data_IF_042976875210
#
_entry.id   IF_042976875210
#
_cell.length_a   1.000
_cell.length_b   1.000
_cell.length_c   1.000
_cell.angle_alpha   90.00
_cell.angle_beta   90.00
_cell.angle_gamma   90.00
#
_symmetry.space_group_name_H-M   'P 1'
#
loop_
_entity.id
_entity.type
_entity.pdbx_description
1 polymer ?
#
# COMPACT_ATOMS: atom_id res chain seq x y z
N UNK A 1 9.13 -26.99 47.48
CA UNK A 1 7.95 -25.75 47.30
C UNK A 1 7.71 -25.68 45.40
N UNK A 2 7.78 -26.11 44.64
CA UNK A 2 7.63 -26.33 43.70
C UNK A 2 7.22 -26.33 42.47
N UNK A 3 6.25 -26.68 43.26
CA UNK A 3 4.44 -27.12 42.39
C UNK A 3 4.04 -26.48 41.96
N UNK A 4 3.70 -25.15 42.44
CA UNK A 4 2.46 -23.87 41.97
C UNK A 4 3.03 -23.32 41.14
N UNK A 5 4.59 -23.20 41.14
CA UNK A 5 4.53 -22.04 39.95
C UNK A 5 4.46 -22.66 38.51
N UNK A 6 4.71 -23.27 38.17
CA UNK A 6 5.03 -24.73 36.75
C UNK A 6 3.00 -24.75 36.43
N UNK A 7 2.10 -24.92 37.34
CA UNK A 7 0.89 -24.88 37.45
C UNK A 7 -0.01 -23.77 36.59
N UNK A 8 0.78 -22.02 37.60
CA UNK A 8 0.38 -21.24 37.27
C UNK A 8 1.13 -20.55 35.80
N UNK A 9 1.93 -21.17 34.88
CA UNK A 9 2.81 -20.63 34.28
C UNK A 9 2.12 -21.71 32.80
N UNK A 10 1.50 -23.00 33.36
CA UNK A 10 0.85 -23.61 32.32
C UNK A 10 -0.51 -22.80 32.23
N UNK A 11 -1.78 -22.77 33.11
CA UNK A 11 -3.11 -22.11 33.47
C UNK A 11 -2.85 -20.65 32.64
N UNK A 12 -1.36 -19.87 32.38
CA UNK A 12 -1.33 -18.82 31.80
C UNK A 12 -1.51 -18.45 30.37
N UNK A 13 -0.65 -19.73 29.71
CA UNK A 13 -0.49 -20.14 28.81
C UNK A 13 -1.18 -20.74 27.71
N UNK A 14 -2.07 -21.95 28.58
CA UNK A 14 -3.74 -22.05 28.20
C UNK A 14 -4.44 -20.54 27.78
N UNK A 15 -4.59 -19.98 28.83
CA UNK A 15 -5.29 -18.90 28.58
C UNK A 15 -5.12 -18.01 27.20
N UNK A 16 -3.75 -17.49 26.99
CA UNK A 16 -3.31 -16.69 26.01
C UNK A 16 -3.69 -17.37 24.68
N UNK A 17 -3.43 -18.93 24.56
CA UNK A 17 -3.70 -19.46 23.17
C UNK A 17 -5.58 -19.37 22.60
N UNK A 18 -6.34 -19.46 23.61
CA UNK A 18 -7.46 -19.29 23.92
C UNK A 18 -7.89 -17.79 23.63
N UNK A 19 -7.39 -16.92 24.21
CA UNK A 19 -7.91 -15.82 23.48
C UNK A 19 -7.09 -15.31 22.06
N UNK A 20 -6.51 -15.69 21.45
CA UNK A 20 -6.10 -15.08 20.45
C UNK A 20 -7.14 -16.13 18.70
N UNK A 21 -8.06 -17.31 19.52
CA UNK A 21 -8.43 -17.46 18.71
C UNK A 21 -9.95 -17.51 18.61
N UNK A 22 -10.26 -16.29 19.49
CA UNK A 22 -11.69 -15.81 19.32
C UNK A 22 -11.29 -14.34 18.74
N UNK A 23 -10.52 -13.98 18.34
CA UNK A 23 -10.40 -12.52 17.68
C UNK A 23 -10.85 -13.15 15.77
N UNK A 24 -12.37 -12.17 15.64
CA UNK A 24 -12.56 -12.09 14.23
C UNK A 24 -11.41 -12.21 12.96
N UNK A 25 -11.42 -12.73 11.84
CA UNK A 25 -10.62 -12.36 11.26
C UNK A 25 -10.06 -11.15 11.09
N UNK A 26 -8.71 -10.22 11.49
CA UNK A 26 -8.92 -8.78 10.60
C UNK A 26 -8.72 -8.82 9.25
N UNK A 27 -10.10 -8.45 8.97
CA UNK A 27 -10.66 -8.09 7.26
C UNK A 27 -10.11 -6.66 7.04
N UNK A 28 -8.40 -6.54 6.41
CA UNK A 28 -7.99 -5.49 5.88
C UNK A 28 -9.44 -5.30 4.85
N UNK A 29 -9.58 -3.78 4.59
CA UNK A 29 -10.64 -2.94 3.82
C UNK A 29 -10.13 -3.10 2.37
N UNK A 30 -10.23 -3.27 1.62
CA UNK A 30 -9.77 -2.90 0.08
C UNK A 30 -9.55 -1.64 -0.52
N UNK A 31 -8.06 -1.75 -0.69
CA UNK A 31 -7.48 -0.38 -1.10
C UNK A 31 -8.19 0.33 -2.24
N UNK A 32 -8.28 1.41 -1.97
CA UNK A 32 -8.69 2.09 -3.50
C UNK A 32 -7.72 2.04 -4.63
N UNK A 33 -8.08 1.72 -5.57
CA UNK A 33 -6.58 1.62 -6.87
C UNK A 33 -6.93 3.28 -7.51
N UNK A 34 -5.39 3.41 -7.52
CA UNK A 34 -5.07 5.06 -7.92
C UNK A 34 -4.28 4.50 -9.51
N UNK A 35 -4.82 5.00 -10.47
CA UNK A 35 -3.60 4.92 -11.37
C UNK A 35 -3.04 6.53 -12.34
N UNK A 36 -1.70 6.45 -12.45
CA UNK A 36 -1.45 7.59 -12.80
C UNK A 36 -0.92 7.60 -14.34
N UNK A 37 -1.24 8.11 -15.15
CA UNK A 37 -0.41 8.08 -16.47
C UNK A 37 -0.12 9.37 -16.64
N UNK A 38 1.21 9.49 -16.69
CA UNK A 38 2.16 10.82 -17.09
C UNK A 38 3.34 10.44 -17.90
N UNK A 39 3.77 11.76 -18.67
CA UNK A 39 4.62 11.62 -19.10
C UNK A 39 5.87 12.69 -17.93
N UNK A 40 7.20 11.98 -18.22
CA UNK A 40 8.27 12.80 -17.18
C UNK A 40 8.39 14.04 -17.61
N UNK A 41 8.70 14.77 -19.11
CA UNK A 41 8.71 16.41 -19.45
C UNK A 41 7.34 17.05 -19.42
N UNK A 42 6.41 16.30 -19.23
CA UNK A 42 4.70 17.17 -19.32
C UNK A 42 4.63 18.21 -18.25
N UNK A 43 4.25 19.70 -18.10
CA UNK A 43 5.16 20.49 -17.16
C UNK A 43 3.81 20.16 -15.96
N UNK A 44 2.80 19.77 -16.90
CA UNK A 44 1.45 19.69 -15.46
C UNK A 44 1.30 18.39 -14.90
N UNK A 45 1.61 17.59 -15.61
CA UNK A 45 2.20 15.91 -15.14
C UNK A 45 3.35 16.24 -13.86
N UNK A 46 4.13 17.11 -14.02
CA UNK A 46 4.95 17.20 -13.08
C UNK A 46 4.97 18.02 -11.99
N UNK A 47 3.93 19.22 -12.02
CA UNK A 47 3.30 20.31 -11.00
C UNK A 47 2.07 18.83 -10.31
N UNK A 48 1.32 17.97 -11.05
CA UNK A 48 0.46 17.44 -10.07
C UNK A 48 1.14 16.34 -9.69
N UNK A 49 2.17 15.47 -9.26
CA UNK A 49 3.04 14.67 -8.85
C UNK A 49 3.43 15.62 -7.91
N UNK A 50 3.66 17.07 -8.09
CA UNK A 50 4.70 17.20 -6.63
C UNK A 50 3.68 18.22 -5.88
N UNK A 51 2.67 18.95 -6.53
CA UNK A 51 2.14 19.90 -5.72
C UNK A 51 0.45 19.00 -4.86
N UNK A 52 0.25 18.20 -5.96
CA UNK A 52 -1.20 17.31 -5.07
C UNK A 52 -1.00 15.97 -4.80
N UNK A 53 -0.23 15.31 -6.34
CA UNK A 53 0.05 13.86 -5.60
C UNK A 53 0.67 13.58 -4.11
N UNK A 54 1.88 14.02 -4.03
CA UNK A 54 2.55 14.01 -3.29
C UNK A 54 2.18 14.31 -1.39
N UNK A 55 0.93 15.04 -1.60
CA UNK A 55 -0.16 15.15 -0.49
C UNK A 55 -0.48 13.79 0.27
N UNK A 56 -0.45 12.98 -0.90
CA UNK A 56 -1.14 11.75 -0.21
C UNK A 56 -0.04 10.36 1.01
N UNK A 57 1.04 10.94 0.81
CA UNK A 57 2.32 10.28 1.70
C UNK A 57 2.51 11.16 2.80
N UNK A 58 1.62 12.15 3.26
CA UNK A 58 1.61 12.77 4.66
C UNK A 58 0.56 12.82 6.00
N UNK A 59 -0.53 12.24 5.67
CA UNK A 59 -1.58 12.04 6.40
C UNK A 59 -2.05 10.69 6.45
N UNK A 60 -1.36 9.78 5.72
CA UNK A 60 -1.54 8.17 6.02
C UNK A 60 -2.66 8.18 5.03
N UNK A 61 -3.10 8.41 3.91
CA UNK A 61 -4.01 8.48 3.01
C UNK A 61 -3.50 7.21 2.01
N UNK A 62 -2.17 7.49 1.95
CA UNK A 62 -1.62 5.86 0.97
C UNK A 62 -1.65 4.90 1.86
N UNK A 63 -1.99 4.71 2.82
CA UNK A 63 -2.13 3.61 3.44
C UNK A 63 -3.64 2.96 3.27
N UNK A 64 -4.51 3.86 2.70
CA UNK A 64 -6.01 3.60 1.63
C UNK A 64 -5.81 3.14 0.41
N UNK A 65 -4.72 3.38 -0.16
CA UNK A 65 -4.53 3.96 -1.54
C UNK A 65 -3.57 2.67 -2.06
N UNK A 66 -4.02 1.88 -3.21
CA UNK A 66 -2.93 1.22 -4.16
C UNK A 66 -2.94 2.29 -5.48
N UNK A 67 -1.50 2.90 -4.78
CA UNK A 67 -1.11 3.74 -6.15
C UNK A 67 0.10 3.02 -7.49
N UNK A 68 -0.53 3.04 -8.47
CA UNK A 68 0.71 2.75 -9.50
C UNK A 68 0.54 4.21 -10.55
N UNK A 69 2.34 4.17 -10.52
CA UNK A 69 2.59 5.22 -11.71
C UNK A 69 3.03 4.49 -12.86
N UNK A 70 2.44 5.11 -14.46
CA UNK A 70 2.73 5.22 -15.41
C UNK A 70 3.07 5.89 -16.28
N UNK A 71 4.59 5.90 -16.06
CA UNK A 71 5.26 6.55 -17.31
C UNK A 71 5.10 5.80 -18.79
N UNK A 72 4.15 6.89 -19.80
CA UNK A 72 3.77 6.67 -20.95
C UNK A 72 3.30 7.98 -21.63
N UNK A 73 1.69 7.88 -20.69
CA UNK A 73 1.42 9.38 -20.98
C UNK A 73 1.01 9.68 -22.80
N UNK A 74 0.93 10.75 -23.20
CA UNK A 74 1.51 10.87 -24.77
C UNK A 74 2.34 10.30 -25.74
N UNK A 75 2.90 9.11 -25.77
CA UNK A 75 3.94 8.43 -26.30
C UNK A 75 3.01 7.31 -27.18
N UNK A 76 3.53 7.22 -28.47
CA UNK A 76 3.28 6.28 -29.10
C UNK A 76 4.14 5.34 -29.61
N UNK A 77 3.57 4.13 -29.91
CA UNK A 77 4.24 3.61 -30.69
C UNK A 77 4.00 3.05 -32.28
N UNK A 78 5.53 3.18 -32.52
CA UNK A 78 5.97 3.48 -33.85
C UNK A 78 5.67 1.52 -34.22
N UNK A 79 6.13 1.66 -35.71
CA UNK A 79 6.67 0.68 -36.32
C UNK A 79 7.81 0.12 -35.83
N UNK A 80 8.28 -1.17 -35.66
CA UNK A 80 9.48 -2.02 -34.89
C UNK A 80 9.35 -1.60 -33.50
N UNK A 81 8.08 -1.58 -32.93
CA UNK A 81 8.36 -1.36 -31.02
C UNK A 81 8.68 0.25 -30.60
N UNK A 82 9.64 0.54 -31.72
CA UNK A 82 10.23 2.31 -31.04
C UNK A 82 8.92 3.00 -30.87
N UNK A 83 9.36 3.65 -29.62
CA UNK A 83 8.13 4.49 -28.60
C UNK A 83 9.29 6.00 -29.00
N UNK A 84 7.81 6.97 -29.40
CA UNK A 84 8.15 8.28 -29.89
C UNK A 84 7.47 9.03 -28.77
N UNK A 85 7.80 9.80 -28.05
CA UNK A 85 6.98 11.02 -27.23
C UNK A 85 6.87 12.30 -27.20
N UNK A 86 5.88 12.96 -26.61
CA UNK A 86 5.52 14.05 -27.06
C UNK A 86 6.92 15.06 -26.36
N UNK A 87 7.43 16.30 -27.37
CA UNK A 87 8.02 17.46 -27.06
C UNK A 87 7.14 18.49 -26.48
#
# INVERSE_FOLDING_TARGET
MAGHRGRLLLGVLVSAAVAGALLPPFVEAEKVSLALYYESLCPYCARFIVNHLAGIFEDGIIDAVDLRLVPYGNAHVGANNTISCQV
#
